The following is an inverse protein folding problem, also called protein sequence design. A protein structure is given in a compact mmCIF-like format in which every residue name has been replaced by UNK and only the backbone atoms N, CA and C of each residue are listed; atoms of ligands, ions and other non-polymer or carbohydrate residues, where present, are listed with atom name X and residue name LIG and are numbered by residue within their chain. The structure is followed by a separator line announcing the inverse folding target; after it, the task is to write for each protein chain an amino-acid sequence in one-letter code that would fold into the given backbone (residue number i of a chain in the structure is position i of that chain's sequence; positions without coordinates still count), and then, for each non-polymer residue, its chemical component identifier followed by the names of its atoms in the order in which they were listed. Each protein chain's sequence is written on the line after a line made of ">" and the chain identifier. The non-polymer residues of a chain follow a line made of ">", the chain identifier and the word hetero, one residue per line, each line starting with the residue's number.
data_IF_617511755737
#
_entry.id   IF_617511755737
#
_cell.length_a   1.000
_cell.length_b   1.000
_cell.length_c   1.000
_cell.angle_alpha   90.00
_cell.angle_beta   90.00
_cell.angle_gamma   90.00
#
_symmetry.space_group_name_H-M   'P 1'
#
loop_
_entity.id
_entity.type
_entity.pdbx_description
1 polymer ?
#
# COMPACT_ATOMS: atom_id res chain seq x y z
N UNK A 1 -7.36 15.10 -22.27
CA UNK A 1 -6.96 15.63 -21.18
C UNK A 1 -5.58 14.57 -20.67
N UNK A 2 -4.33 15.30 -20.54
CA UNK A 2 -3.32 14.44 -20.36
C UNK A 2 -2.29 14.84 -18.69
N UNK A 3 -2.75 13.73 -18.32
CA UNK A 3 -2.41 13.65 -16.97
C UNK A 3 -0.58 12.86 -16.60
N UNK A 4 -0.17 13.48 -16.30
CA UNK A 4 1.44 13.28 -15.08
C UNK A 4 0.72 12.71 -13.85
N UNK A 5 1.79 11.64 -13.97
CA UNK A 5 2.00 10.70 -12.72
C UNK A 5 3.79 10.31 -11.73
N UNK A 6 3.33 10.73 -10.92
CA UNK A 6 4.89 9.66 -9.97
C UNK A 6 5.01 8.40 -10.71
N UNK A 7 6.43 8.23 -10.67
CA UNK A 7 6.36 6.57 -10.89
C UNK A 7 6.01 5.66 -9.86
N UNK A 8 6.51 5.94 -8.74
CA UNK A 8 5.95 5.24 -7.64
C UNK A 8 4.24 5.48 -7.46
N UNK A 9 3.52 6.30 -8.07
CA UNK A 9 2.40 6.24 -7.96
C UNK A 9 1.59 4.89 -8.72
N UNK A 10 2.08 4.79 -9.65
CA UNK A 10 2.27 4.00 -10.91
C UNK A 10 2.33 2.64 -10.71
N UNK A 11 3.18 2.05 -10.25
CA UNK A 11 3.93 1.13 -9.35
C UNK A 11 2.87 1.13 -8.25
N UNK A 12 2.50 1.85 -7.62
CA UNK A 12 1.30 1.49 -6.45
C UNK A 12 0.26 1.27 -6.98
N UNK A 13 -0.14 1.83 -7.47
CA UNK A 13 -1.59 2.06 -8.54
C UNK A 13 -1.72 -0.22 -9.10
N UNK A 14 -0.70 -0.58 -9.54
CA UNK A 14 -0.51 -1.86 -9.60
C UNK A 14 -1.09 -3.14 -8.71
N UNK A 15 -0.70 -2.28 -7.58
CA UNK A 15 -0.64 -2.88 -6.20
C UNK A 15 -2.19 -3.39 -5.64
N UNK A 16 -3.11 -2.32 -5.89
CA UNK A 16 -4.05 -2.03 -5.58
C UNK A 16 -5.17 -3.26 -5.32
N UNK A 17 -5.06 -4.10 -6.19
CA UNK A 17 -5.73 -5.33 -6.29
C UNK A 17 -5.80 -6.37 -4.83
N UNK A 18 -4.33 -6.37 -4.36
CA UNK A 18 -3.65 -7.32 -3.07
C UNK A 18 -3.76 -6.44 -2.52
N UNK A 19 -3.87 -5.32 -1.88
CA UNK A 19 -3.36 -4.24 -0.95
C UNK A 19 -5.14 -3.77 -0.36
N UNK A 20 -6.60 -4.59 -0.38
CA UNK A 20 -7.51 -3.87 0.11
C UNK A 20 -7.92 -4.95 1.07
N UNK A 21 -6.98 -5.55 1.34
CA UNK A 21 -7.26 -6.03 2.86
C UNK A 21 -6.56 -5.22 4.58
N UNK A 22 -6.66 -4.20 3.92
CA UNK A 22 -5.68 -2.95 4.82
C UNK A 22 -6.40 -1.32 4.76
N UNK A 23 -6.72 -1.21 5.75
CA UNK A 23 -7.42 0.58 5.34
C UNK A 23 -6.17 2.02 4.85
N UNK A 24 -4.89 1.35 5.12
CA UNK A 24 -3.97 2.25 4.33
C UNK A 24 -2.70 2.06 4.31
N UNK A 25 -2.10 2.20 3.08
CA UNK A 25 -0.42 1.48 2.69
C UNK A 25 0.46 2.14 2.07
N UNK A 26 1.21 1.81 1.86
CA UNK A 26 2.34 2.80 1.28
C UNK A 26 3.32 1.65 0.14
N UNK A 27 3.62 2.53 -0.59
CA UNK A 27 4.93 2.20 -1.79
C UNK A 27 6.37 2.86 -1.27
N UNK A 28 7.31 2.13 -0.98
CA UNK A 28 8.80 2.83 -1.64
C UNK A 28 9.32 2.28 -2.52
N UNK A 29 10.33 3.10 -3.69
CA UNK A 29 10.95 2.88 -4.67
C UNK A 29 11.71 2.44 -4.42
N UNK A 30 12.99 2.10 -4.92
CA UNK A 30 14.23 2.23 -4.31
C UNK A 30 15.30 1.83 -5.79
N UNK A 31 15.96 2.48 -6.39
CA UNK A 31 16.44 2.25 -7.90
C UNK A 31 17.68 3.39 -8.33
N UNK A 32 17.27 3.37 -9.08
CA UNK A 32 18.39 4.92 -9.58
C UNK A 32 18.17 6.13 -9.24
N UNK A 33 16.45 6.00 -8.62
CA UNK A 33 16.23 7.32 -7.35
C UNK A 33 15.26 6.36 -6.28
N UNK A 34 14.54 7.52 -5.69
CA UNK A 34 13.88 7.30 -4.44
C UNK A 34 12.47 7.76 -4.81
N UNK A 35 11.39 6.95 -4.94
CA UNK A 35 9.92 7.20 -4.63
C UNK A 35 9.19 6.91 -3.79
N UNK A 36 8.21 7.43 -3.31
CA UNK A 36 7.77 7.28 -2.45
C UNK A 36 5.50 7.26 -2.94
N UNK A 37 4.84 6.66 -2.18
CA UNK A 37 3.50 7.14 -2.91
C UNK A 37 2.69 5.93 -0.80
N UNK A 38 1.78 7.15 -0.81
CA UNK A 38 0.35 6.58 0.02
C UNK A 38 -0.96 6.30 -0.04
N UNK A 39 -1.66 5.37 -0.31
CA UNK A 39 -2.75 5.08 -0.52
C UNK A 39 -3.84 4.79 0.93
N UNK A 40 -4.93 5.29 0.70
CA UNK A 40 -6.03 4.78 1.32
C UNK A 40 -7.14 3.81 0.77
N UNK A 41 -7.84 2.88 1.47
CA UNK A 41 -8.46 2.27 0.71
C UNK A 41 -10.08 2.96 1.00
N UNK A 42 -11.03 3.27 -0.08
CA UNK A 42 -12.27 3.81 0.31
C UNK A 42 -13.47 2.51 0.65
N UNK A 43 -12.96 1.29 0.76
CA UNK A 43 -14.39 0.31 1.81
C UNK A 43 -13.44 -0.24 2.70
N UNK A 44 -14.42 -0.10 3.86
CA UNK A 44 -14.45 -0.96 4.74
C UNK A 44 -13.10 -2.02 5.06
N UNK A 45 -12.15 -2.27 5.53
CA UNK A 45 -11.92 -3.46 5.80
C UNK A 45 -12.28 -4.39 6.32
N UNK A 46 -11.87 -5.64 5.71
CA UNK A 46 -12.23 -6.86 6.29
C UNK A 46 -12.43 -7.22 7.69
N UNK A 47 -13.75 -7.08 8.54
CA UNK A 47 -13.67 -7.04 10.09
C UNK A 47 -12.92 -7.97 10.70
N UNK A 48 -11.97 -7.30 11.90
CA UNK A 48 -10.97 -8.02 12.37
C UNK A 48 -11.43 -9.37 12.96
N UNK A 49 -11.24 -10.59 12.71
CA UNK A 49 -11.54 -11.96 13.41
C UNK A 49 -10.41 -12.32 13.73
N UNK A 50 -9.99 -11.84 14.99
CA UNK A 50 -9.03 -11.54 16.37
C UNK A 50 -7.71 -11.63 15.65
N UNK A 51 -7.00 -11.46 16.26
CA UNK A 51 -5.51 -11.64 17.06
C UNK A 51 -4.60 -12.89 16.55
N UNK A 52 -3.71 -11.60 15.81
CA UNK A 52 -2.42 -11.52 15.12
C UNK A 52 -1.15 -11.33 16.00
N UNK A 53 -1.22 -12.18 17.24
CA UNK A 53 -0.38 -12.49 18.53
C UNK A 53 1.12 -12.28 17.63
N UNK A 54 1.85 -10.99 18.21
CA UNK A 54 3.24 -11.38 17.61
C UNK A 54 3.75 -12.02 18.65
N UNK A 55 4.16 -12.79 18.58
CA UNK A 55 5.47 -13.77 18.94
C UNK A 55 6.45 -13.40 18.83
N UNK A 56 6.99 -13.14 19.92
CA UNK A 56 8.44 -12.51 20.34
C UNK A 56 9.67 -13.04 19.48
N UNK A 57 10.63 -12.58 18.76
CA UNK A 57 12.46 -13.15 18.92
C UNK A 57 12.61 -11.44 19.65
N UNK A 58 13.44 -11.77 20.48
CA UNK A 58 14.51 -12.02 21.13
C UNK A 58 15.85 -11.48 19.98
#
# INVERSE_FOLDING_TARGET
>A
FVVMHNDAVVQGLSEIPRMQDVKSWGVLTIGTGLGNAHFINKGEPPEDGGERSGKKAA
#
